data_IF_694768722495
#
_entry.id   IF_694768722495
#
_cell.length_a   1.000
_cell.length_b   1.000
_cell.length_c   1.000
_cell.angle_alpha   90.00
_cell.angle_beta   90.00
_cell.angle_gamma   90.00
#
_symmetry.space_group_name_H-M   'P 1'
#
loop_
_entity.id
_entity.type
_entity.pdbx_description
1 polymer ?
#
# COMPACT_ATOMS: atom_id res chain seq x y z
N UNK A 1 -6.80 -5.81 17.61
CA UNK A 1 -6.59 -6.02 16.32
C UNK A 1 -6.86 -6.37 15.30
N UNK A 2 -6.93 -5.76 14.29
CA UNK A 2 -7.65 -5.61 12.81
C UNK A 2 -7.13 -6.73 12.32
N UNK A 3 -7.16 -8.10 12.23
CA UNK A 3 -7.23 -9.62 11.14
C UNK A 3 -7.88 -9.36 9.77
N UNK A 4 -8.39 -8.13 9.26
CA UNK A 4 -9.16 -7.93 8.21
C UNK A 4 -8.21 -6.88 7.09
N UNK A 5 -9.15 -7.00 5.65
CA UNK A 5 -8.31 -6.07 4.87
C UNK A 5 -8.69 -4.53 5.38
N UNK A 6 -7.87 -3.85 5.39
CA UNK A 6 -8.06 -2.27 5.23
C UNK A 6 -9.41 -2.20 4.35
N UNK A 7 -9.96 -0.80 4.55
CA UNK A 7 -11.06 0.12 4.04
C UNK A 7 -10.30 0.97 2.82
N UNK A 8 -11.56 0.71 1.45
CA UNK A 8 -10.49 1.24 0.37
C UNK A 8 -10.83 3.01 1.05
N UNK A 9 -10.12 3.73 0.39
CA UNK A 9 -9.70 5.20 0.23
C UNK A 9 -11.23 5.79 -0.34
N UNK A 10 -11.46 6.68 0.08
CA UNK A 10 -13.34 7.25 -0.40
C UNK A 10 -12.68 7.97 -1.78
N UNK A 11 -13.59 8.03 -3.15
CA UNK A 11 -13.87 8.60 -4.12
C UNK A 11 -13.38 10.05 -4.26
N UNK A 12 -12.46 10.68 -4.76
CA UNK A 12 -12.29 12.46 -4.89
C UNK A 12 -13.54 12.49 -5.89
N UNK A 13 -14.17 13.44 -6.20
CA UNK A 13 -15.23 14.17 -7.23
C UNK A 13 -15.06 15.77 -7.70
N UNK A 14 -14.69 16.14 -8.71
CA UNK A 14 -14.80 17.28 -9.38
C UNK A 14 -16.22 17.40 -9.73
N UNK A 15 -17.18 18.46 -9.40
CA UNK A 15 -18.58 18.51 -9.68
C UNK A 15 -17.93 19.61 -10.45
N UNK A 16 -17.83 19.54 -12.17
CA UNK A 16 -17.90 20.77 -13.08
C UNK A 16 -19.27 20.52 -14.33
N UNK A 17 -19.55 21.18 -15.33
CA UNK A 17 -19.99 20.69 -16.78
C UNK A 17 -20.31 19.11 -16.75
N UNK A 18 -19.37 18.34 -16.59
CA UNK A 18 -18.85 17.10 -16.47
C UNK A 18 -18.52 16.55 -14.94
N UNK A 19 -19.36 15.52 -14.40
CA UNK A 19 -18.41 14.96 -12.85
C UNK A 19 -17.50 13.88 -13.53
N UNK A 20 -16.13 14.34 -13.23
CA UNK A 20 -15.30 13.67 -13.17
C UNK A 20 -15.11 12.82 -11.64
N UNK A 21 -15.05 11.71 -11.66
CA UNK A 21 -14.87 10.72 -10.37
C UNK A 21 -12.99 10.27 -10.51
N UNK A 22 -12.62 10.47 -9.84
CA UNK A 22 -11.36 9.56 -9.05
C UNK A 22 -11.97 8.57 -8.38
N UNK A 23 -11.71 7.24 -8.60
CA UNK A 23 -11.50 6.08 -7.79
C UNK A 23 -10.87 6.15 -6.49
N UNK A 24 -11.11 5.76 -5.18
CA UNK A 24 -10.08 5.71 -3.78
C UNK A 24 -9.47 4.35 -4.37
N UNK A 25 -8.24 4.83 -3.40
CA UNK A 25 -7.23 3.08 -3.36
C UNK A 25 -7.70 2.33 -2.75
N UNK A 26 -7.66 1.07 -3.39
CA UNK A 26 -7.75 -0.34 -2.50
C UNK A 26 -7.02 -0.24 -1.04
N UNK A 27 -7.49 -0.80 -0.30
CA UNK A 27 -7.16 -1.06 0.85
C UNK A 27 -5.92 -2.39 1.05
N UNK A 28 -5.02 -3.01 1.55
CA UNK A 28 -4.02 -3.75 2.03
C UNK A 28 -5.05 -5.00 2.32
N UNK A 29 -4.56 -5.72 2.05
CA UNK A 29 -4.83 -7.13 2.54
C UNK A 29 -4.14 -7.35 4.33
N UNK A 30 -5.08 -7.62 4.89
CA UNK A 30 -4.52 -8.34 6.15
C UNK A 30 -4.06 -9.32 6.45
N UNK A 31 -3.42 -9.85 7.80
CA UNK A 31 -3.43 -10.83 8.10
C UNK A 31 -4.43 -12.08 8.81
N UNK A 32 -4.89 -12.65 8.08
CA UNK A 32 -5.79 -13.77 8.06
C UNK A 32 -5.84 -14.25 9.12
N UNK A 33 -7.43 -14.15 9.90
CA UNK A 33 -7.39 -15.15 10.87
C UNK A 33 -8.16 -16.57 10.62
N UNK A 34 -8.83 -16.61 9.20
CA UNK A 34 -9.08 -17.75 8.16
C UNK A 34 -8.56 -17.24 7.01
N UNK A 35 -8.48 -18.70 6.29
CA UNK A 35 -8.47 -18.46 4.46
C UNK A 35 -8.84 -17.28 3.90
N UNK A 36 -8.60 -16.75 3.63
CA UNK A 36 -9.02 -15.27 2.37
C UNK A 36 -9.14 -14.14 2.60
N UNK A 37 -8.41 -13.71 3.85
CA UNK A 37 -8.64 -12.50 4.35
C UNK A 37 -7.19 -11.51 4.00
N UNK A 38 -6.44 -12.11 2.57
CA UNK A 38 -5.09 -12.15 2.55
C UNK A 38 -4.71 -11.10 1.57
N UNK A 39 -5.66 -11.15 0.19
CA UNK A 39 -5.73 -10.70 -0.96
C UNK A 39 -6.09 -8.56 -0.39
N UNK A 40 -5.62 -7.95 -1.38
CA UNK A 40 -5.52 -6.56 -1.24
C UNK A 40 -7.24 -6.39 -2.38
N UNK A 41 -7.39 -5.16 -2.39
CA UNK A 41 -8.66 -4.86 -2.20
C UNK A 41 -8.62 -3.84 -3.93
N UNK A 42 -9.73 -3.95 -4.85
CA UNK A 42 -9.10 -3.17 -6.19
C UNK A 42 -9.54 -2.02 -5.58
N UNK A 43 -9.09 -0.73 -6.54
CA UNK A 43 -9.40 0.49 -6.40
C UNK A 43 -8.81 1.68 -7.74
N UNK A 44 -8.72 2.83 -7.54
CA UNK A 44 -8.05 3.29 -8.21
C UNK A 44 -6.68 2.95 -8.51
N UNK A 45 -5.87 2.96 -7.78
CA UNK A 45 -4.77 1.70 -7.58
C UNK A 45 -5.48 0.69 -6.13
N UNK A 46 -4.92 -0.14 -6.93
CA UNK A 46 -4.72 -1.57 -6.13
C UNK A 46 -4.12 -1.59 -4.87
N UNK A 47 -4.63 -1.90 -3.51
CA UNK A 47 -3.98 -2.60 -2.50
C UNK A 47 -2.97 -3.71 -2.70
N UNK A 48 -2.03 -3.47 -1.76
CA UNK A 48 -0.95 -4.88 -2.20
C UNK A 48 -1.51 -5.80 -1.03
N UNK A 49 -1.50 -7.17 -1.37
CA UNK A 49 -1.79 -8.56 -0.59
C UNK A 49 -1.11 -8.17 1.50
N UNK A 50 -2.24 -9.16 2.32
CA UNK A 50 -1.19 -9.52 3.69
C UNK A 50 -0.41 -10.49 2.86
N UNK A 51 0.91 -10.75 4.23
CA UNK A 51 1.95 -11.55 4.04
C UNK A 51 1.55 -13.20 4.50
N UNK A 52 0.66 -12.81 5.39
CA UNK A 52 0.17 -14.21 6.18
C UNK A 52 -0.62 -15.09 5.33
N UNK A 53 -0.51 -16.10 4.77
CA UNK A 53 -1.22 -17.16 3.98
C UNK A 53 -0.28 -18.17 3.72
N UNK A 54 -0.53 -19.48 3.70
CA UNK A 54 -0.30 -20.65 3.20
C UNK A 54 0.33 -20.65 1.69
N UNK A 55 -0.37 -19.96 0.74
CA UNK A 55 -0.27 -19.79 -0.36
C UNK A 55 -0.04 -18.23 -0.47
N UNK A 56 0.71 -18.05 -2.13
CA UNK A 56 0.67 -16.39 -2.58
C UNK A 56 -1.03 -15.92 -2.81
N UNK A 57 -1.21 -14.89 -1.92
CA UNK A 57 -2.28 -13.73 -2.18
C UNK A 57 -2.20 -12.71 -3.20
N UNK A 58 -3.40 -12.17 -4.05
CA UNK A 58 -3.35 -11.78 -5.03
C UNK A 58 -3.53 -10.14 -4.46
N UNK A 59 -2.38 -9.33 -4.76
CA UNK A 59 -2.96 -7.96 -4.69
C UNK A 59 -4.42 -7.13 -5.30
N UNK A 60 -4.66 -6.32 -5.15
CA UNK A 60 -5.70 -5.86 -5.61
C UNK A 60 -5.60 -4.99 -7.11
N UNK A 61 -6.80 -5.41 -8.16
CA UNK A 61 -6.36 -4.48 -9.08
C UNK A 61 -6.56 -2.92 -9.39
N UNK A 62 -5.57 -2.63 -9.48
CA UNK A 62 -5.95 -1.06 -9.84
C UNK A 62 -6.69 -0.51 -11.59
N UNK A 63 -7.23 0.62 -11.38
CA UNK A 63 -7.95 1.21 -12.73
C UNK A 63 -9.24 0.65 -12.08
N UNK A 64 -10.06 0.19 -11.42
CA UNK A 64 -11.12 -0.02 -10.67
C UNK A 64 -12.03 0.82 -10.28
N UNK A 65 -13.18 1.55 -11.15
CA UNK A 65 -13.74 0.56 -12.23
C UNK A 65 -12.79 1.14 -13.39
N UNK A 66 -12.73 0.47 -14.21
CA UNK A 66 -11.73 0.66 -15.61
C UNK A 66 -12.46 2.08 -16.22
N UNK A 67 -11.28 3.10 -16.58
CA UNK A 67 -11.23 4.15 -17.11
C UNK A 67 -10.25 4.33 -18.01
N UNK A 68 -9.63 5.31 -19.29
CA UNK A 68 -8.94 5.58 -20.20
C UNK A 68 -8.72 7.36 -19.83
N UNK A 69 -7.54 8.01 -19.56
CA UNK A 69 -6.42 6.75 -19.14
C UNK A 69 -6.52 5.87 -17.94
N UNK A 70 -5.68 5.25 -17.43
CA UNK A 70 -5.86 4.17 -15.91
C UNK A 70 -5.61 5.54 -15.05
N UNK A 71 -6.30 5.40 -14.02
CA UNK A 71 -6.55 5.51 -12.51
C UNK A 71 -5.17 5.37 -12.13
N UNK A 72 -4.29 4.04 -11.90
CA UNK A 72 -3.38 3.63 -11.50
C UNK A 72 -3.33 2.28 -11.50
N UNK A 73 -2.21 1.61 -10.75
CA UNK A 73 -1.70 0.52 -11.18
C UNK A 73 -1.88 -0.96 -10.30
N UNK A 74 -1.94 -1.99 -10.10
CA UNK A 74 -2.06 -3.08 -9.36
C UNK A 74 -1.31 -3.10 -8.11
N UNK A 75 -1.66 -3.65 -7.31
CA UNK A 75 -0.95 -3.47 -6.54
C UNK A 75 -0.14 -5.04 -5.90
N UNK A 76 0.89 -5.44 -5.38
CA UNK A 76 1.64 -6.49 -5.40
C UNK A 76 1.30 -7.50 -4.40
N UNK A 77 1.72 -9.23 -5.64
CA UNK A 77 1.34 -10.66 -4.54
C UNK A 77 1.81 -10.54 -3.10
N UNK A 78 1.08 -10.90 -2.48
CA UNK A 78 1.76 -11.34 -1.07
C UNK A 78 2.66 -13.08 -1.19
N UNK A 79 4.08 -13.01 -0.61
CA UNK A 79 4.86 -14.41 -0.94
C UNK A 79 4.66 -15.37 -0.76
N UNK A 80 3.76 -15.55 0.64
CA UNK A 80 2.78 -16.90 1.22
C UNK A 80 4.21 -17.34 1.79
N UNK A 81 3.90 -17.19 2.79
CA UNK A 81 4.96 -16.85 4.12
C UNK A 81 4.71 -17.88 5.05
N UNK A 82 5.70 -18.44 5.92
CA UNK A 82 5.64 -19.29 7.13
C UNK A 82 6.79 -18.54 8.24
N UNK A 83 7.26 -17.23 7.87
CA UNK A 83 8.65 -16.71 8.75
C UNK A 83 7.75 -15.67 9.04
N UNK A 84 8.48 -14.70 8.14
CA UNK A 84 8.26 -13.42 8.86
C UNK A 84 7.18 -12.68 7.90
N UNK A 85 6.25 -13.34 7.28
CA UNK A 85 5.07 -13.10 6.82
C UNK A 85 4.81 -11.89 5.78
N UNK A 86 5.92 -11.44 4.64
CA UNK A 86 6.23 -9.82 4.22
C UNK A 86 4.61 -9.76 3.31
N UNK A 87 3.94 -9.02 3.90
CA UNK A 87 2.95 -7.95 2.78
C UNK A 87 3.01 -7.54 1.62
N UNK A 88 2.51 -6.95 0.76
CA UNK A 88 3.04 -6.51 -0.66
C UNK A 88 2.66 -4.98 -0.46
N UNK A 89 3.64 -4.40 -1.59
CA UNK A 89 3.27 -2.80 -1.89
C UNK A 89 1.82 -2.57 -2.21
N UNK A 90 1.15 -1.37 -2.11
CA UNK A 90 -0.19 -0.88 -2.87
C UNK A 90 0.78 -0.02 -4.07
N UNK A 91 -0.26 -0.08 -5.21
CA UNK A 91 0.19 0.07 -6.60
C UNK A 91 0.16 1.57 -5.98
N UNK A 92 0.78 1.99 -6.99
CA UNK A 92 0.55 4.29 -7.08
C UNK A 92 0.39 4.40 -8.31
N UNK A 93 -0.19 5.45 -8.51
CA UNK A 93 -0.62 6.08 -10.01
C UNK A 93 0.31 5.68 -11.14
N UNK A 94 1.83 5.48 -11.16
CA UNK A 94 3.05 5.73 -11.43
C UNK A 94 3.43 4.17 -12.21
N UNK A 95 3.47 3.02 -10.81
CA UNK A 95 3.79 2.07 -11.20
C UNK A 95 3.11 0.75 -10.56
N UNK A 96 3.16 -0.01 -10.69
CA UNK A 96 2.43 -1.60 -9.88
C UNK A 96 3.10 -1.69 -8.19
N UNK A 97 2.42 -1.98 -7.17
CA UNK A 97 2.90 -2.26 -5.92
C UNK A 97 3.90 -3.73 -6.35
N UNK A 98 5.14 -3.66 -5.54
CA UNK A 98 5.85 -4.75 -5.60
C UNK A 98 5.64 -6.40 -4.72
N UNK A 99 5.60 -7.06 -5.52
CA UNK A 99 5.57 -8.84 -4.36
C UNK A 99 7.14 -9.02 -3.82
N UNK A 100 6.57 -8.88 -2.33
CA UNK A 100 8.21 -9.91 -1.63
C UNK A 100 8.69 -10.55 -2.68
N UNK A 101 10.40 -10.79 -2.62
CA UNK A 101 10.69 -12.08 -3.12
C UNK A 101 10.54 -13.29 -2.74
N UNK A 102 10.46 -13.38 -1.57
CA UNK A 102 10.78 -14.64 -0.19
C UNK A 102 9.80 -14.21 1.06
N UNK A 103 10.03 -15.61 1.53
CA UNK A 103 9.31 -15.29 2.43
C UNK A 103 10.14 -15.03 4.32
N UNK A 104 11.25 -15.02 3.43
CA UNK A 104 12.44 -14.11 4.53
C UNK A 104 12.55 -12.85 4.38
N UNK A 105 11.76 -11.57 3.31
CA UNK A 105 11.90 -10.77 2.82
C UNK A 105 11.47 -9.47 3.71
N UNK A 106 12.21 -8.38 3.46
CA UNK A 106 11.58 -6.98 4.15
C UNK A 106 9.74 -7.36 3.57
N UNK A 107 9.03 -6.29 3.99
CA UNK A 107 7.34 -5.92 3.14
C UNK A 107 7.82 -5.28 1.69
N UNK A 108 7.09 -5.65 0.90
CA UNK A 108 6.98 -4.95 -0.59
C UNK A 108 7.17 -4.06 -0.89
N UNK A 109 8.56 -3.70 -1.50
CA UNK A 109 7.99 -1.70 -2.07
C UNK A 109 6.59 -1.74 -2.61
N UNK A 110 6.21 -0.62 -2.61
CA UNK A 110 5.20 0.14 -3.29
C UNK A 110 5.42 0.59 -4.76
N UNK A 111 4.36 0.90 -5.45
CA UNK A 111 4.18 1.72 -6.90
C UNK A 111 4.57 3.06 -6.08
N UNK A 112 5.13 3.43 -6.76
CA UNK A 112 5.20 5.20 -7.29
C UNK A 112 4.26 5.93 -7.84
N UNK A 113 4.09 7.02 -7.24
CA UNK A 113 3.20 8.36 -7.77
C UNK A 113 3.66 8.57 -9.15
N UNK A 114 2.50 9.35 -10.08
CA UNK A 114 3.09 9.86 -10.98
C UNK A 114 3.48 11.33 -10.98
N UNK A 115 4.85 11.48 -11.79
CA UNK A 115 4.79 13.06 -11.31
C UNK A 115 4.47 14.45 -11.93
N UNK A 116 3.82 15.22 -11.73
CA UNK A 116 3.26 16.10 -12.33
C UNK A 116 3.40 17.30 -11.91
N UNK A 117 3.14 18.63 -12.77
CA UNK A 117 3.55 19.82 -12.58
C UNK A 117 2.43 20.78 -13.11
N UNK A 118 1.20 20.51 -11.70
CA UNK A 118 -0.10 21.25 -12.07
C UNK A 118 -0.28 22.71 -11.15
N UNK A 119 0.96 22.89 -10.34
CA UNK A 119 0.88 24.14 -9.46
C UNK A 119 2.44 25.04 -9.93
N UNK A 120 2.96 24.44 -10.91
CA UNK A 120 4.57 25.23 -11.32
C UNK A 120 5.61 24.03 -10.53
N UNK A 121 5.64 23.13 -9.94
CA UNK A 121 6.35 22.25 -8.89
C UNK A 121 6.32 21.03 -9.40
N UNK A 122 7.62 20.10 -9.22
CA UNK A 122 7.07 19.04 -9.83
C UNK A 122 6.97 18.06 -8.73
N UNK A 123 5.63 17.60 -8.20
CA UNK A 123 5.17 16.98 -7.55
C UNK A 123 5.44 15.85 -8.10
N UNK A 124 5.19 13.86 -6.83
CA UNK A 124 4.63 12.85 -7.08
C UNK A 124 3.37 12.73 -6.67
N UNK A 125 2.06 11.98 -7.16
CA UNK A 125 0.75 12.03 -6.74
C UNK A 125 0.31 10.89 -6.36
N UNK A 126 -0.29 10.46 -5.95
CA UNK A 126 -0.72 9.34 -5.66
C UNK A 126 0.13 7.85 -5.33
N UNK A 127 0.96 7.95 -4.25
CA UNK A 127 2.03 7.13 -3.71
C UNK A 127 1.31 5.48 -3.45
N UNK A 128 1.65 4.38 -3.78
CA UNK A 128 1.04 3.74 -2.80
C UNK A 128 1.84 2.87 -1.53
N UNK A 129 1.30 2.59 -0.46
CA UNK A 129 1.55 2.36 1.17
C UNK A 129 2.48 1.01 0.34
N UNK A 130 3.60 1.44 1.47
CA UNK A 130 4.67 -0.29 1.70
C UNK A 130 3.73 -1.60 2.27
N UNK A 131 4.16 -2.42 1.79
CA UNK A 131 3.98 -3.58 2.32
C UNK A 131 4.51 -3.89 4.31
N UNK A 132 3.56 -4.54 4.71
CA UNK A 132 3.79 -4.90 6.20
C UNK A 132 5.00 -5.71 6.77
N UNK A 133 5.73 -6.28 7.64
CA UNK A 133 6.65 -7.36 7.86
C UNK A 133 6.38 -7.99 9.14
N UNK A 134 7.06 -9.18 9.69
CA UNK A 134 6.92 -9.56 10.33
C UNK A 134 8.85 -9.54 11.14
N UNK A 135 9.16 -9.52 12.01
CA UNK A 135 10.24 -9.64 13.01
C UNK A 135 10.95 -10.94 12.58
N UNK A 136 12.21 -10.87 11.70
CA UNK A 136 13.70 -9.66 11.98
C UNK A 136 13.17 -8.49 10.80
N UNK A 137 12.41 -8.90 10.06
CA UNK A 137 12.50 -7.99 8.75
C UNK A 137 11.90 -6.64 9.05
N UNK A 138 11.86 -5.64 7.87
CA UNK A 138 11.27 -4.19 8.00
C UNK A 138 10.29 -4.49 7.05
N UNK A 139 9.24 -3.44 7.62
CA UNK A 139 8.20 -2.72 6.75
C UNK A 139 8.64 -2.36 5.47
N UNK A 140 7.93 -2.15 4.39
CA UNK A 140 8.53 -1.34 3.37
C UNK A 140 8.19 -0.47 3.35
N UNK A 141 8.68 0.26 2.70
CA UNK A 141 8.43 2.02 2.57
C UNK A 141 7.19 2.36 1.64
N UNK A 142 6.96 3.79 1.72
CA UNK A 142 6.09 4.44 1.22
C UNK A 142 6.37 5.08 0.02
N UNK A 143 5.50 4.85 -1.13
CA UNK A 143 5.71 5.50 -2.86
C UNK A 143 6.00 6.68 -2.25
N UNK A 144 6.94 7.69 -3.43
CA UNK A 144 6.74 8.88 -3.64
C UNK A 144 5.32 9.44 -4.19
N UNK A 145 5.03 10.76 -3.30
CA UNK A 145 3.60 11.07 -3.80
C UNK A 145 2.73 10.63 -2.65
N UNK A 146 3.53 10.48 -1.34
CA UNK A 146 2.56 10.59 -0.11
C UNK A 146 2.15 8.96 0.18
N UNK A 147 2.74 8.30 0.16
CA UNK A 147 2.92 6.82 0.38
C UNK A 147 2.83 6.54 1.68
N UNK A 148 2.12 5.99 2.53
CA UNK A 148 2.38 5.58 4.24
C UNK A 148 3.45 4.57 4.21
N UNK A 149 4.34 4.28 4.65
CA UNK A 149 5.21 3.33 5.38
C UNK A 149 4.43 1.87 6.03
N UNK A 150 5.01 0.52 5.17
CA UNK A 150 4.52 -0.40 6.24
C UNK A 150 4.87 -0.47 7.72
N UNK A 151 4.44 -1.27 8.70
CA UNK A 151 4.76 -1.64 10.16
C UNK A 151 5.50 -2.95 10.23
N UNK A 152 6.13 -3.20 11.59
CA UNK A 152 6.71 -3.94 11.49
C UNK A 152 6.99 -4.00 12.83
N UNK A 153 7.82 -5.62 13.12
CA UNK A 153 7.70 -5.79 15.06
C UNK A 153 9.36 -5.69 15.18
N UNK A 154 9.88 -5.45 16.48
CA UNK A 154 10.94 -5.75 17.11
C UNK A 154 11.67 -7.06 16.59
N UNK A 155 13.05 -7.22 15.93
CA UNK A 155 14.06 -6.16 15.86
C UNK A 155 13.97 -5.26 14.59
N UNK A 156 12.85 -5.73 14.04
CA UNK A 156 12.76 -5.07 12.22
C UNK A 156 12.30 -3.20 12.43
N UNK A 157 12.16 -3.07 11.52
CA UNK A 157 12.21 -1.94 11.72
C UNK A 157 10.91 -0.61 10.40
N UNK A 158 10.33 0.03 11.42
CA UNK A 158 8.75 0.54 10.13
C UNK A 158 9.20 1.23 9.21
N UNK A 159 8.76 0.86 8.15
CA UNK A 159 9.01 1.60 6.78
C UNK A 159 8.59 2.84 6.97
N UNK A 160 9.66 3.93 5.93
CA UNK A 160 8.98 5.27 5.93
C UNK A 160 7.98 5.54 5.31
N UNK A 161 7.08 6.63 5.39
CA UNK A 161 6.45 7.19 4.15
C UNK A 161 7.19 7.77 3.12
N UNK A 162 6.82 8.03 2.08
CA UNK A 162 6.54 8.51 1.37
C UNK A 162 6.94 10.23 0.84
N UNK A 163 7.71 10.66 0.26
CA UNK A 163 8.07 11.93 0.55
C UNK A 163 8.01 12.43 -1.23
N UNK A 164 8.45 13.85 -1.53
CA UNK A 164 8.13 14.74 -2.50
C UNK A 164 6.87 14.44 -3.13
N UNK A 165 5.92 15.07 -2.30
CA UNK A 165 4.43 15.59 -3.04
C UNK A 165 4.37 16.38 -2.06
N UNK A 166 3.13 17.15 -2.17
CA UNK A 166 2.57 18.25 -1.04
C UNK A 166 2.58 17.91 0.76
N UNK A 167 2.32 16.82 0.80
CA UNK A 167 2.39 16.07 2.04
C UNK A 167 2.75 15.11 1.78
N UNK A 168 3.94 14.44 3.15
CA UNK A 168 4.74 12.98 2.64
C UNK A 168 4.00 12.51 3.32
N UNK A 169 3.96 10.79 3.24
CA UNK A 169 2.88 9.82 4.01
C UNK A 169 3.68 10.02 5.16
N UNK A 170 3.32 9.22 6.20
CA UNK A 170 3.70 8.91 7.50
C UNK A 170 4.32 7.61 7.29
N UNK A 171 5.36 7.39 8.35
CA UNK A 171 5.68 5.96 8.56
C UNK A 171 4.95 4.88 9.53
N UNK A 172 5.04 3.55 8.83
CA UNK A 172 4.40 2.54 9.76
C UNK A 172 4.85 2.83 10.91
N UNK A 173 3.86 2.07 12.09
CA UNK A 173 4.11 1.99 13.65
C UNK A 173 5.67 0.54 13.85
N UNK A 174 6.43 0.84 14.83
CA UNK A 174 7.00 -0.75 14.99
C UNK A 174 6.11 -1.41 16.47
N UNK A 175 5.90 -2.40 16.34
CA UNK A 175 5.49 -3.21 17.06
C UNK A 175 6.68 -4.00 18.39
N UNK A 176 6.15 -4.18 19.89
CA UNK A 176 7.05 -5.19 20.01
C UNK A 176 7.41 -6.55 19.69
N UNK A 177 8.69 -6.97 20.41
CA UNK A 177 9.57 -7.88 19.37
C UNK A 177 8.43 -9.32 20.12
N UNK A 178 8.20 -9.90 19.41
CA UNK A 178 7.21 -11.41 19.42
C UNK A 178 6.04 -11.45 19.40
N UNK A 179 5.48 -10.26 18.32
CA UNK A 179 4.05 -9.70 17.88
C UNK A 179 3.57 -8.80 18.77
N UNK A 180 3.09 -7.92 17.91
CA UNK A 180 2.06 -7.32 18.78
C UNK A 180 1.13 -6.61 17.96
N UNK A 181 0.22 -5.21 18.06
CA UNK A 181 -0.66 -4.43 16.57
C UNK A 181 0.56 -3.28 15.91
N UNK A 182 0.57 -4.05 14.76
CA UNK A 182 1.54 -2.91 13.93
C UNK A 182 0.66 -2.20 12.54
N UNK A 183 0.54 -1.19 12.50
CA UNK A 183 -0.51 -0.28 11.88
C UNK A 183 0.63 0.14 10.67
N UNK A 184 -0.25 0.15 9.23
CA UNK A 184 0.86 1.08 8.28
C UNK A 184 0.51 2.27 8.46
N UNK A 185 1.40 3.11 8.21
CA UNK A 185 1.19 4.70 7.95
C UNK A 185 0.60 5.23 7.27
N UNK A 186 -0.22 6.46 7.36
CA UNK A 186 -1.00 7.10 6.86
C UNK A 186 -1.06 7.65 5.83
N UNK A 187 -1.20 7.48 4.22
CA UNK A 187 -1.34 8.31 2.77
C UNK A 187 -1.14 10.05 3.62
N UNK A 188 -0.33 10.74 2.52
CA UNK A 188 -0.44 12.50 2.76
C UNK A 188 -1.30 12.78 2.31
N UNK A 189 -1.86 13.74 3.57
CA UNK A 189 -3.32 14.41 2.89
C UNK A 189 -2.79 15.41 1.51
N UNK A 190 -3.97 15.07 0.94
CA UNK A 190 -4.28 16.18 -0.61
C UNK A 190 -2.89 15.46 -1.53
N UNK A 191 -2.24 14.25 -1.49
CA UNK A 191 -1.63 13.62 -2.25
C UNK A 191 -1.98 12.37 -3.50
N UNK A 192 -2.99 12.53 -3.38
CA UNK A 192 -3.56 11.78 -4.14
C UNK A 192 -5.08 10.68 -3.36
#
# INVERSE_FOLDING_TARGET
SGSGRANNGSNSVFAGTTTITSAGGGGGGGAPVAQGEAPGNPGGSGGGSGGYAPQPTAGGTGNTPPVSPPQGNNGGNGGGATTSYPGAGGGGAGAVGSSPPNSNSPGGPRGVGVQLNIDGNNYYWSGGGGGASYSPQNGGNGGLGGGGGGGSDEPGSAGTGGGTAINSGSAGTLGPSGGGPVVGGAGGAHSG
#
